data_IF_439212209849
#
_entry.id   IF_439212209849
#
_cell.length_a   1.000
_cell.length_b   1.000
_cell.length_c   1.000
_cell.angle_alpha   90.00
_cell.angle_beta   90.00
_cell.angle_gamma   90.00
#
_symmetry.space_group_name_H-M   'P 1'
#
loop_
_entity.id
_entity.type
_entity.pdbx_description
1 polymer ?
#
# COMPACT_ATOMS: atom_id res chain seq x y z
N UNK A 1 -40.91 -13.71 -41.61
CA UNK A 1 -41.03 -12.65 -40.99
C UNK A 1 -41.31 -12.99 -39.21
N UNK A 2 -42.22 -13.37 -38.95
CA UNK A 2 -42.15 -13.88 -37.13
C UNK A 2 -41.18 -14.70 -36.68
N UNK A 3 -40.78 -15.48 -37.34
CA UNK A 3 -40.00 -16.82 -36.78
C UNK A 3 -38.56 -16.10 -36.29
N UNK A 4 -38.01 -14.94 -37.47
CA UNK A 4 -36.46 -14.33 -37.09
C UNK A 4 -36.68 -13.45 -36.56
N UNK A 5 -37.87 -12.29 -36.32
CA UNK A 5 -37.65 -11.76 -35.32
C UNK A 5 -37.95 -12.15 -33.79
N UNK A 6 -38.95 -13.52 -34.14
CA UNK A 6 -38.69 -14.11 -32.67
C UNK A 6 -37.19 -14.80 -31.93
N UNK A 7 -36.54 -14.92 -32.39
CA UNK A 7 -34.93 -14.97 -32.04
C UNK A 7 -34.18 -13.89 -31.90
N UNK A 8 -34.43 -12.80 -32.89
CA UNK A 8 -33.46 -11.17 -32.74
C UNK A 8 -34.19 -10.72 -31.51
N UNK A 9 -35.23 -10.91 -31.15
CA UNK A 9 -35.87 -9.96 -29.74
C UNK A 9 -34.94 -10.45 -28.56
N UNK A 10 -35.47 -11.74 -28.39
CA UNK A 10 -34.97 -12.41 -26.94
C UNK A 10 -33.32 -12.12 -27.14
N UNK A 11 -32.48 -12.71 -28.40
CA UNK A 11 -31.13 -12.46 -28.14
C UNK A 11 -30.34 -10.73 -27.95
N UNK A 12 -31.38 -9.88 -28.54
CA UNK A 12 -31.15 -8.47 -28.13
C UNK A 12 -31.09 -7.86 -26.49
N UNK A 13 -32.64 -8.78 -26.02
CA UNK A 13 -32.92 -8.72 -24.55
C UNK A 13 -31.58 -9.13 -23.85
N UNK A 14 -31.50 -10.37 -24.05
CA UNK A 14 -30.18 -11.26 -23.55
C UNK A 14 -28.78 -10.40 -23.57
N UNK A 15 -28.47 -9.47 -24.95
CA UNK A 15 -27.41 -8.71 -24.93
C UNK A 15 -27.37 -7.35 -24.45
N UNK A 16 -29.08 -6.45 -23.84
CA UNK A 16 -29.04 -5.41 -22.85
C UNK A 16 -28.78 -6.11 -21.90
N UNK A 17 -28.90 -7.47 -21.17
CA UNK A 17 -29.33 -7.70 -19.77
C UNK A 17 -27.68 -7.86 -19.38
N UNK A 18 -26.90 -8.60 -20.47
CA UNK A 18 -25.42 -9.23 -20.41
C UNK A 18 -24.68 -7.84 -20.09
N UNK A 19 -24.75 -6.66 -21.26
CA UNK A 19 -24.33 -5.47 -20.87
C UNK A 19 -24.60 -4.77 -19.92
N UNK A 20 -25.64 -4.66 -19.66
CA UNK A 20 -26.11 -4.01 -17.86
C UNK A 20 -25.45 -4.35 -16.68
N UNK A 21 -25.49 -5.79 -16.84
CA UNK A 21 -24.56 -6.75 -15.77
C UNK A 21 -23.45 -5.96 -15.88
N UNK A 22 -22.19 -6.66 -16.68
CA UNK A 22 -21.27 -6.10 -16.83
C UNK A 22 -20.56 -4.72 -16.30
N UNK A 23 -21.96 -3.82 -17.04
CA UNK A 23 -21.51 -2.26 -16.40
C UNK A 23 -21.54 -2.24 -15.24
N UNK A 24 -22.87 -2.50 -14.61
CA UNK A 24 -22.85 -2.26 -13.18
C UNK A 24 -21.82 -3.38 -12.16
N UNK A 25 -21.84 -4.33 -12.75
CA UNK A 25 -20.22 -4.92 -11.88
C UNK A 25 -19.52 -4.16 -11.54
N UNK A 26 -19.11 -3.40 -12.44
CA UNK A 26 -17.65 -2.77 -12.22
C UNK A 26 -18.10 -1.99 -11.16
N UNK A 27 -19.13 -0.86 -11.33
CA UNK A 27 -19.33 0.29 -10.03
C UNK A 27 -19.46 -0.64 -8.99
N UNK A 28 -20.33 -1.39 -9.15
CA UNK A 28 -20.62 -1.85 -7.62
C UNK A 28 -19.43 -2.41 -6.71
N UNK A 29 -18.14 -3.38 -7.39
CA UNK A 29 -17.08 -3.22 -7.17
C UNK A 29 -16.10 -2.10 -6.60
N UNK A 30 -16.21 -1.33 -7.37
CA UNK A 30 -15.16 -0.70 -6.81
C UNK A 30 -15.90 0.73 -5.94
N UNK A 31 -17.57 0.54 -5.93
CA UNK A 31 -18.06 0.96 -5.16
C UNK A 31 -18.38 0.70 -3.52
N UNK A 32 -17.91 -0.15 -3.29
CA UNK A 32 -17.55 -0.69 -2.15
C UNK A 32 -16.45 -0.59 -0.88
N UNK A 33 -17.16 0.09 0.12
CA UNK A 33 -16.60 0.82 1.06
C UNK A 33 -15.53 -0.20 2.10
N UNK A 34 -15.22 0.64 2.63
CA UNK A 34 -14.26 -0.31 4.12
C UNK A 34 -14.89 -1.26 4.44
N UNK A 35 -15.94 -0.48 5.31
CA UNK A 35 -17.11 -1.17 5.84
C UNK A 35 -17.63 -2.59 5.48
N UNK A 36 -18.04 -2.50 4.21
CA UNK A 36 -18.11 -3.49 3.05
C UNK A 36 -17.01 -4.84 3.15
N UNK A 37 -16.21 -4.14 2.82
CA UNK A 37 -14.71 -4.64 2.49
C UNK A 37 -14.08 -5.85 3.59
N UNK A 38 -14.28 -5.19 4.99
CA UNK A 38 -14.22 -5.29 6.43
C UNK A 38 -15.24 -6.66 6.85
N UNK A 39 -16.32 -6.41 6.12
CA UNK A 39 -17.38 -7.76 6.10
C UNK A 39 -17.46 -8.78 5.69
N UNK A 40 -17.11 -8.55 3.93
CA UNK A 40 -16.49 -9.72 3.17
C UNK A 40 -15.30 -10.35 3.61
N UNK A 41 -14.11 -9.81 4.43
CA UNK A 41 -12.75 -10.85 4.68
C UNK A 41 -13.59 -11.03 5.87
N UNK A 42 -13.84 -11.01 7.18
CA UNK A 42 -14.80 -11.91 8.08
C UNK A 42 -15.80 -12.83 7.75
N UNK A 43 -16.10 -13.45 6.43
CA UNK A 43 -17.33 -14.06 6.36
C UNK A 43 -16.78 -15.38 5.27
N UNK A 44 -16.87 -16.31 5.94
CA UNK A 44 -16.92 -17.72 5.15
C UNK A 44 -17.09 -17.91 4.10
N UNK A 45 -18.16 -17.27 3.45
CA UNK A 45 -19.06 -17.56 2.36
C UNK A 45 -17.66 -17.39 0.79
N UNK A 46 -17.94 -18.43 -0.16
CA UNK A 46 -17.11 -18.70 -0.95
C UNK A 46 -16.88 -17.59 -2.18
N UNK A 47 -18.51 -16.48 -1.97
CA UNK A 47 -18.61 -15.81 -2.96
C UNK A 47 -18.26 -14.26 -2.55
N UNK A 48 -18.03 -14.31 -1.10
CA UNK A 48 -17.19 -12.89 -0.49
C UNK A 48 -15.53 -12.96 -0.41
N UNK A 49 -15.11 -13.99 -0.74
CA UNK A 49 -13.37 -14.79 -0.97
C UNK A 49 -13.64 -14.23 -2.17
N UNK A 50 -14.55 -14.75 -3.58
CA UNK A 50 -13.94 -14.64 -4.87
C UNK A 50 -14.01 -12.80 -4.90
N UNK A 51 -15.26 -11.84 -4.28
CA UNK A 51 -15.07 -10.96 -4.80
C UNK A 51 -13.33 -10.19 -4.41
N UNK A 52 -12.82 -10.13 -3.25
CA UNK A 52 -11.98 -9.85 -2.20
C UNK A 52 -10.81 -10.33 -3.38
N UNK A 53 -10.54 -11.41 -4.26
CA UNK A 53 -9.77 -12.30 -4.91
C UNK A 53 -9.75 -11.47 -6.17
N UNK A 54 -10.87 -11.01 -6.44
CA UNK A 54 -10.63 -10.76 -8.30
C UNK A 54 -10.48 -8.55 -7.82
N UNK A 55 -11.01 -8.12 -6.73
CA UNK A 55 -10.45 -7.14 -6.26
C UNK A 55 -9.01 -6.79 -6.05
N UNK A 56 -8.59 -7.58 -5.84
CA UNK A 56 -6.53 -7.95 -5.84
C UNK A 56 -6.24 -7.71 -6.82
N UNK A 57 -6.84 -7.80 -8.82
CA UNK A 57 -6.49 -7.81 -9.48
C UNK A 57 -7.07 -6.54 -10.53
N UNK A 58 -7.05 -5.24 -10.01
CA UNK A 58 -8.18 -4.49 -10.69
C UNK A 58 -8.10 -4.21 -12.35
N UNK A 59 -7.02 -3.92 -12.68
CA UNK A 59 -6.48 -4.41 -14.08
C UNK A 59 -6.82 -5.60 -14.62
N UNK A 60 -7.43 -6.66 -14.07
CA UNK A 60 -8.08 -7.50 -14.87
C UNK A 60 -9.10 -7.67 -14.68
N UNK A 61 -10.05 -7.09 -14.17
CA UNK A 61 -11.60 -6.63 -13.15
C UNK A 61 -11.76 -6.24 -14.53
N UNK A 62 -11.27 -4.60 -14.70
CA UNK A 62 -11.76 -3.60 -15.95
C UNK A 62 -11.75 -4.34 -16.87
N UNK A 63 -10.78 -4.60 -17.34
CA UNK A 63 -10.69 -5.05 -18.75
C UNK A 63 -11.25 -6.22 -19.06
N UNK A 64 -12.02 -7.24 -18.24
CA UNK A 64 -13.03 -8.30 -18.94
C UNK A 64 -14.33 -8.05 -18.98
N UNK A 65 -14.52 -6.48 -17.47
CA UNK A 65 -16.09 -6.11 -17.85
C UNK A 65 -16.13 -5.24 -19.04
N UNK A 66 -14.95 -4.42 -19.17
CA UNK A 66 -15.03 -3.85 -20.53
C UNK A 66 -15.33 -4.68 -21.63
N UNK A 67 -14.70 -5.53 -22.05
CA UNK A 67 -14.54 -6.53 -23.04
C UNK A 67 -15.82 -6.93 -23.40
N UNK A 68 -16.46 -7.55 -22.17
CA UNK A 68 -18.02 -8.00 -22.08
C UNK A 68 -18.66 -6.69 -22.37
N UNK A 69 -18.75 -5.74 -22.25
CA UNK A 69 -19.88 -4.51 -21.74
C UNK A 69 -19.99 -4.27 -23.70
N UNK A 70 -18.69 -3.51 -24.30
CA UNK A 70 -18.42 -3.53 -25.62
C UNK A 70 -19.40 -4.57 -26.55
N UNK A 71 -18.19 -5.76 -25.87
CA UNK A 71 -18.40 -6.90 -26.92
C UNK A 71 -20.18 -6.89 -27.47
N UNK A 72 -21.45 -6.45 -26.37
CA UNK A 72 -22.47 -6.92 -26.61
C UNK A 72 -23.11 -6.00 -26.61
N UNK A 73 -22.88 -4.55 -26.49
CA UNK A 73 -23.19 -3.47 -27.13
C UNK A 73 -23.34 -3.48 -28.39
N UNK A 74 -22.05 -3.92 -28.91
CA UNK A 74 -21.76 -4.10 -30.27
C UNK A 74 -22.33 -4.99 -30.96
N UNK A 75 -22.75 -6.18 -30.70
CA UNK A 75 -23.46 -7.27 -31.03
C UNK A 75 -25.35 -6.41 -31.17
N UNK A 76 -25.35 -5.75 -30.01
CA UNK A 76 -26.57 -5.36 -29.96
C UNK A 76 -26.98 -4.56 -31.38
N UNK A 77 -25.70 -3.56 -31.41
CA UNK A 77 -26.15 -2.46 -32.47
C UNK A 77 -26.34 -3.27 -33.43
N UNK A 78 -25.78 -4.31 -33.90
CA UNK A 78 -25.19 -5.41 -35.02
C UNK A 78 -26.86 -6.01 -35.50
N UNK A 79 -27.20 -6.66 -34.57
CA UNK A 79 -29.07 -7.24 -34.35
C UNK A 79 -29.51 -6.26 -34.60
N UNK A 80 -30.01 -4.81 -34.06
CA UNK A 80 -30.62 -3.47 -34.28
C UNK A 80 -30.24 -3.60 -35.92
N UNK A 81 -29.55 -2.92 -36.26
CA UNK A 81 -29.15 -2.61 -37.72
C UNK A 81 -29.60 -3.75 -38.53
N UNK A 82 -29.25 -5.28 -38.41
CA UNK A 82 -29.94 -6.39 -39.24
C UNK A 82 -30.97 -6.78 -39.27
N UNK A 83 -32.02 -6.06 -38.11
CA UNK A 83 -33.81 -6.07 -37.54
C UNK A 83 -34.21 -4.78 -38.96
N UNK A 84 -33.40 -3.46 -38.76
CA UNK A 84 -34.01 -2.74 -39.41
C UNK A 84 -33.98 -2.52 -41.36
N UNK A 85 -32.58 -3.17 -41.31
CA UNK A 85 -32.32 -3.47 -42.81
C UNK A 85 -33.20 -4.56 -43.17
N UNK A 86 -33.76 -5.53 -42.37
CA UNK A 86 -34.70 -6.37 -42.61
C UNK A 86 -36.12 -5.77 -42.89
N UNK A 87 -36.53 -5.35 -42.18
CA UNK A 87 -37.83 -4.03 -42.15
C UNK A 87 -37.89 -3.11 -43.33
N UNK A 88 -37.02 -2.88 -43.60
CA UNK A 88 -36.85 -1.80 -45.18
C UNK A 88 -35.62 -2.19 -45.59
N UNK A 89 -35.88 -3.12 -46.77
CA UNK A 89 -34.98 -3.62 -47.92
C UNK A 89 -34.21 -2.11 -48.20
N UNK A 90 -33.24 -2.28 -48.29
CA UNK A 90 -32.28 -0.76 -49.41
C UNK A 90 -31.96 -1.45 -50.62
N UNK A 91 -33.36 -0.99 -51.46
CA UNK A 91 -32.70 -0.80 -52.60
C UNK A 91 -32.36 0.23 -53.33
N UNK A 92 -31.08 0.96 -52.65
CA UNK A 92 -30.62 2.48 -53.12
C UNK A 92 -29.22 2.53 -52.85
N UNK A 93 -28.82 3.89 -53.63
CA UNK A 93 -27.05 4.33 -53.15
C UNK A 93 -26.60 4.13 -51.78
N UNK A 94 -25.79 5.14 -51.98
CA UNK A 94 -25.16 5.38 -50.18
C UNK A 94 -26.18 6.04 -49.48
N UNK A 95 -27.39 7.03 -49.61
CA UNK A 95 -27.81 7.62 -48.76
C UNK A 95 -28.43 6.87 -48.64
N UNK A 96 -29.11 5.93 -48.67
CA UNK A 96 -30.30 5.17 -48.14
C UNK A 96 -29.65 3.91 -47.37
N UNK A 97 -28.16 3.82 -47.61
CA UNK A 97 -27.29 3.01 -46.23
C UNK A 97 -27.70 3.84 -45.09
N UNK A 98 -27.10 5.31 -45.35
CA UNK A 98 -26.63 6.34 -43.83
C UNK A 98 -28.47 6.56 -43.59
N UNK A 99 -29.45 6.62 -43.92
CA UNK A 99 -30.95 6.70 -43.25
C UNK A 99 -31.50 5.45 -42.40
N UNK A 100 -30.49 4.27 -43.43
CA UNK A 100 -31.04 3.32 -42.10
C UNK A 100 -30.02 2.81 -40.80
N UNK A 101 -28.69 3.56 -41.40
CA UNK A 101 -27.20 3.58 -40.26
C UNK A 101 -28.22 4.24 -39.05
N UNK A 102 -28.71 5.73 -39.52
CA UNK A 102 -29.32 6.60 -38.66
C UNK A 102 -30.44 5.72 -37.84
N UNK A 103 -31.63 5.24 -38.11
CA UNK A 103 -32.63 4.56 -37.40
C UNK A 103 -32.33 3.47 -36.74
N UNK A 104 -31.21 2.90 -37.00
CA UNK A 104 -30.68 2.14 -36.11
C UNK A 104 -30.08 2.12 -34.94
N UNK A 105 -28.95 3.49 -35.22
CA UNK A 105 -28.41 4.42 -34.33
C UNK A 105 -29.42 4.87 -33.17
N UNK A 106 -30.66 5.52 -33.60
CA UNK A 106 -31.73 5.97 -33.00
C UNK A 106 -32.41 4.94 -31.94
N UNK A 107 -32.52 3.85 -32.32
CA UNK A 107 -32.82 2.67 -31.86
C UNK A 107 -32.00 2.19 -30.49
N UNK A 108 -30.63 1.74 -31.51
CA UNK A 108 -29.60 0.93 -30.25
C UNK A 108 -29.52 1.75 -29.49
N UNK A 109 -28.83 3.25 -29.72
CA UNK A 109 -28.14 4.06 -28.86
C UNK A 109 -29.38 4.53 -27.36
N UNK A 110 -30.54 4.39 -26.90
CA UNK A 110 -30.86 4.91 -25.87
C UNK A 110 -31.08 3.45 -24.93
N UNK A 111 -30.99 2.35 -25.82
CA UNK A 111 -31.37 0.71 -25.41
C UNK A 111 -29.78 0.69 -25.03
N UNK A 112 -28.80 0.77 -25.14
CA UNK A 112 -27.37 0.85 -24.91
C UNK A 112 -27.15 1.89 -23.30
N UNK A 113 -27.11 3.11 -23.93
CA UNK A 113 -26.63 4.27 -22.65
C UNK A 113 -27.84 3.90 -21.69
N UNK A 114 -29.79 4.27 -21.90
CA UNK A 114 -30.30 4.13 -20.91
C UNK A 114 -30.75 2.65 -19.67
N UNK A 115 -30.56 1.73 -20.60
CA UNK A 115 -30.49 0.98 -19.89
C UNK A 115 -29.97 -0.01 -19.47
N UNK A 116 -28.74 -0.64 -20.71
CA UNK A 116 -27.40 -1.04 -20.59
C UNK A 116 -26.45 -0.10 -18.97
N UNK A 117 -26.37 1.33 -19.83
CA UNK A 117 -25.28 1.73 -19.10
C UNK A 117 -25.85 2.82 -17.69
N UNK A 118 -26.75 3.62 -17.87
CA UNK A 118 -26.92 4.71 -17.13
C UNK A 118 -28.18 3.93 -15.85
N UNK A 119 -28.94 3.14 -16.02
CA UNK A 119 -29.68 2.40 -15.16
C UNK A 119 -28.94 1.43 -13.98
N UNK A 120 -28.28 0.41 -14.83
CA UNK A 120 -27.46 -0.52 -14.42
C UNK A 120 -26.65 0.19 -13.19
N UNK A 121 -26.23 0.90 -13.65
CA UNK A 121 -24.48 1.90 -12.90
C UNK A 121 -25.21 2.34 -11.86
N UNK A 122 -26.06 2.88 -11.45
CA UNK A 122 -27.26 3.70 -10.58
C UNK A 122 -27.38 2.78 -9.50
N UNK A 123 -28.16 1.77 -9.83
CA UNK A 123 -28.95 0.58 -9.74
C UNK A 123 -27.52 -0.09 -8.68
N UNK A 124 -26.23 0.03 -9.32
CA UNK A 124 -25.02 -0.99 -8.76
C UNK A 124 -24.45 0.00 -7.45
N UNK A 125 -24.85 1.42 -7.85
CA UNK A 125 -24.41 2.08 -6.68
C UNK A 125 -24.53 1.78 -5.42
N UNK A 126 -25.88 1.89 -5.39
CA UNK A 126 -27.27 1.82 -4.60
C UNK A 126 -26.90 0.19 -3.55
N UNK A 127 -26.80 0.00 -4.39
CA UNK A 127 -26.76 -1.55 -3.59
C UNK A 127 -25.20 -2.15 -3.94
N UNK A 128 -23.99 -2.10 -3.65
CA UNK A 128 -22.76 -2.58 -3.95
C UNK A 128 -22.47 -3.74 -3.65
N UNK A 129 -23.23 -3.90 -2.59
CA UNK A 129 -22.34 -5.39 -1.95
C UNK A 129 -23.66 -6.45 -2.42
N UNK A 130 -24.61 -6.06 -2.47
CA UNK A 130 -26.03 -7.05 -3.30
C UNK A 130 -25.80 -7.66 -5.00
N UNK A 131 -25.22 -6.77 -5.19
CA UNK A 131 -24.52 -6.51 -6.85
C UNK A 131 -23.44 -7.40 -6.94
N UNK A 132 -22.47 -7.23 -6.39
CA UNK A 132 -20.92 -7.48 -6.45
C UNK A 132 -21.35 -9.25 -5.78
N UNK A 133 -21.96 -9.71 -4.88
CA UNK A 133 -22.11 -11.18 -4.55
C UNK A 133 -23.21 -11.86 -5.92
N UNK A 134 -24.05 -11.14 -6.44
CA UNK A 134 -24.46 -11.70 -7.43
C UNK A 134 -23.64 -12.13 -8.72
N UNK A 135 -22.82 -10.99 -9.10
CA UNK A 135 -21.95 -11.03 -10.35
C UNK A 135 -20.46 -11.34 -10.05
N UNK A 136 -20.13 -11.37 -9.20
CA UNK A 136 -18.84 -12.17 -8.91
C UNK A 136 -18.55 -13.82 -9.40
N UNK A 137 -19.68 -14.42 -9.55
CA UNK A 137 -19.55 -15.84 -10.05
C UNK A 137 -19.25 -15.99 -11.40
N UNK A 138 -20.55 -15.57 -11.80
CA UNK A 138 -20.45 -15.24 -13.09
C UNK A 138 -19.55 -14.80 -14.10
N UNK A 139 -19.18 -13.39 -13.13
CA UNK A 139 -18.05 -12.49 -13.64
C UNK A 139 -16.27 -13.35 -13.95
N UNK A 140 -16.54 -14.30 -12.71
CA UNK A 140 -15.35 -15.32 -12.42
C UNK A 140 -14.85 -16.20 -13.69
N UNK A 141 -16.06 -16.79 -13.64
CA UNK A 141 -16.17 -17.62 -15.20
C UNK A 141 -15.65 -17.00 -16.65
N UNK A 142 -16.81 -15.82 -16.76
CA UNK A 142 -16.59 -14.91 -18.05
C UNK A 142 -14.86 -14.52 -18.46
N UNK A 143 -14.22 -14.54 -16.97
CA UNK A 143 -12.95 -13.88 -17.23
C UNK A 143 -12.14 -14.63 -17.35
N UNK A 144 -12.37 -16.46 -16.88
CA UNK A 144 -11.52 -17.28 -18.03
C UNK A 144 -12.10 -17.26 -18.87
N UNK A 145 -13.34 -17.51 -19.86
CA UNK A 145 -13.69 -17.21 -21.48
C UNK A 145 -12.51 -16.20 -21.87
N UNK A 146 -12.84 -15.20 -21.43
CA UNK A 146 -11.63 -14.13 -22.01
C UNK A 146 -10.47 -14.00 -22.38
N UNK A 147 -10.15 -14.24 -20.83
CA UNK A 147 -8.20 -14.71 -21.00
C UNK A 147 -7.33 -14.74 -21.87
N UNK A 148 -8.04 -15.71 -22.72
CA UNK A 148 -7.26 -15.89 -24.25
C UNK A 148 -6.99 -14.06 -24.71
N UNK A 149 -8.17 -13.71 -25.49
CA UNK A 149 -8.29 -12.35 -25.93
C UNK A 149 -7.84 -11.48 -25.16
N UNK A 150 -7.80 -11.03 -23.82
CA UNK A 150 -7.19 -10.45 -22.57
C UNK A 150 -5.81 -10.34 -23.13
N UNK A 151 -5.22 -11.61 -23.40
CA UNK A 151 -3.53 -11.63 -23.27
C UNK A 151 -3.26 -11.10 -25.02
N UNK A 152 -4.06 -11.25 -25.85
CA UNK A 152 -3.70 -11.06 -27.27
C UNK A 152 -3.69 -9.35 -26.70
N UNK A 153 -4.92 -8.74 -26.19
CA UNK A 153 -4.90 -7.11 -26.24
C UNK A 153 -3.46 -6.64 -25.23
N UNK A 154 -3.17 -7.06 -24.23
CA UNK A 154 -2.11 -6.56 -23.65
C UNK A 154 -1.10 -6.98 -24.49
N UNK A 155 -0.82 -7.85 -24.80
CA UNK A 155 0.52 -8.00 -26.36
C UNK A 155 0.30 -6.73 -27.13
N UNK A 156 -0.74 -6.49 -27.66
CA UNK A 156 -0.87 -5.34 -28.12
C UNK A 156 -0.65 -4.28 -27.97
N UNK A 157 -1.01 -4.46 -26.62
CA UNK A 157 -0.57 -2.60 -26.01
C UNK A 157 0.74 -2.68 -26.17
N UNK A 158 1.43 -3.67 -25.27
CA UNK A 158 2.97 -3.55 -25.03
C UNK A 158 3.90 -3.60 -26.09
N UNK A 159 3.16 -3.93 -27.38
CA UNK A 159 3.82 -3.45 -28.66
C UNK A 159 3.99 -2.06 -29.27
N UNK A 160 2.84 -1.76 -29.08
CA UNK A 160 2.36 0.13 -29.40
C UNK A 160 3.25 0.49 -28.30
N UNK A 161 3.24 0.46 -26.85
CA UNK A 161 3.85 1.52 -25.89
C UNK A 161 5.43 1.18 -25.89
N UNK A 162 5.83 -0.09 -26.61
CA UNK A 162 7.18 -0.21 -26.80
C UNK A 162 8.10 0.74 -27.38
N UNK A 163 7.67 1.71 -28.37
CA UNK A 163 8.27 2.79 -28.81
C UNK A 163 8.48 3.90 -28.04
N UNK A 164 7.34 4.27 -27.09
CA UNK A 164 7.13 5.44 -25.97
C UNK A 164 8.05 4.88 -24.95
N UNK A 165 8.71 4.37 -24.83
CA UNK A 165 9.95 4.14 -23.67
C UNK A 165 9.60 3.15 -22.29
N UNK A 166 10.36 2.34 -21.97
CA UNK A 166 10.55 1.36 -20.95
C UNK A 166 9.68 1.20 -19.79
N UNK A 167 8.48 1.74 -19.45
CA UNK A 167 7.77 1.35 -18.19
C UNK A 167 6.68 0.81 -18.33
N UNK A 168 6.34 -0.04 -19.26
CA UNK A 168 5.09 -0.83 -18.99
C UNK A 168 5.46 -2.62 -19.13
N UNK A 169 6.61 -3.06 -18.31
CA UNK A 169 6.65 -4.26 -17.92
C UNK A 169 5.56 -4.31 -16.56
N UNK A 170 5.07 -5.31 -16.41
CA UNK A 170 4.16 -5.79 -15.49
C UNK A 170 5.13 -6.32 -14.44
N UNK A 171 5.54 -5.46 -13.51
CA UNK A 171 6.46 -5.43 -12.83
C UNK A 171 5.85 -6.41 -11.39
N UNK A 172 6.61 -7.55 -10.81
CA UNK A 172 5.83 -7.86 -9.65
C UNK A 172 6.38 -7.16 -8.82
N UNK A 173 5.98 -6.94 -7.83
CA UNK A 173 6.40 -6.15 -6.72
C UNK A 173 7.42 -5.39 -6.36
N UNK A 174 7.20 -3.81 -7.08
CA UNK A 174 8.06 -3.11 -6.60
C UNK A 174 8.72 -3.07 -5.15
N UNK A 175 10.27 -3.01 -5.04
CA UNK A 175 10.63 -2.66 -3.71
C UNK A 175 9.76 -1.19 -3.58
N UNK A 176 9.11 -0.76 -2.55
CA UNK A 176 8.27 -0.13 -2.34
C UNK A 176 9.22 1.30 -1.70
N UNK A 177 9.68 2.41 -2.28
CA UNK A 177 10.40 3.35 -1.78
C UNK A 177 10.14 3.67 0.07
N UNK A 178 10.97 3.91 0.54
CA UNK A 178 10.76 4.45 1.96
C UNK A 178 9.77 6.26 1.39
N UNK A 179 9.90 6.19 0.85
CA UNK A 179 9.04 7.55 0.26
C UNK A 179 7.32 7.31 -0.13
N UNK A 180 7.34 6.30 -0.87
CA UNK A 180 6.00 5.59 -1.08
C UNK A 180 5.46 5.07 -0.03
N UNK A 181 6.28 4.18 0.93
CA UNK A 181 5.88 3.09 2.15
C UNK A 181 5.31 4.08 3.21
N UNK A 182 5.79 5.24 3.11
CA UNK A 182 5.44 6.72 4.11
C UNK A 182 4.12 6.92 3.50
N UNK A 183 3.95 7.31 2.85
CA UNK A 183 2.59 7.76 1.74
C UNK A 183 1.54 6.87 2.18
N UNK A 184 1.87 5.45 1.95
CA UNK A 184 0.53 4.39 2.11
C UNK A 184 0.93 4.48 4.10
N UNK A 185 1.63 4.46 4.39
CA UNK A 185 1.37 4.32 5.97
C UNK A 185 0.48 5.35 6.12
N UNK A 186 0.82 6.84 5.83
CA UNK A 186 0.10 7.67 5.74
C UNK A 186 -2.27 7.49 5.27
N UNK A 187 -1.68 7.12 4.01
CA UNK A 187 -3.53 6.58 3.41
C UNK A 187 -3.68 6.07 4.69
N UNK A 188 -2.94 4.96 4.94
CA UNK A 188 -3.77 3.46 6.14
C UNK A 188 -4.36 4.51 6.94
N UNK A 189 -3.36 5.12 7.60
CA UNK A 189 -3.60 5.62 9.16
C UNK A 189 -5.01 6.67 8.96
N UNK A 190 -4.96 7.75 7.56
CA UNK A 190 -6.38 8.24 7.63
C UNK A 190 -7.47 7.76 7.12
N UNK A 191 -7.59 6.24 7.17
CA UNK A 191 -8.36 5.72 6.98
C UNK A 191 -8.85 4.27 7.83
N UNK A 192 -8.21 4.73 9.12
CA UNK A 192 -8.52 3.58 10.50
C UNK A 192 -7.72 2.45 10.04
N UNK A 193 -6.98 2.37 9.37
CA UNK A 193 -5.94 0.59 9.41
C UNK A 193 -4.44 0.47 10.27
N UNK A 194 -4.37 2.11 10.62
CA UNK A 194 -3.22 2.07 11.36
C UNK A 194 -3.41 2.98 12.92
N UNK A 195 -3.13 2.39 13.55
CA UNK A 195 -3.43 3.41 15.11
C UNK A 195 -2.09 4.29 15.31
N UNK A 196 -2.82 5.94 15.60
CA UNK A 196 -1.89 6.79 15.54
C UNK A 196 -0.43 6.37 16.57
N UNK A 197 -0.29 5.74 17.67
CA UNK A 197 0.74 5.27 18.12
C UNK A 197 1.89 3.96 17.41
N UNK A 198 1.08 3.21 16.37
CA UNK A 198 1.73 2.39 15.13
C UNK A 198 2.42 3.36 14.60
N UNK A 199 2.04 4.29 13.81
CA UNK A 199 2.33 5.37 12.56
C UNK A 199 3.41 6.40 13.42
N UNK A 200 3.21 6.47 14.70
CA UNK A 200 4.45 7.15 15.27
C UNK A 200 5.65 6.50 15.91
N UNK A 201 5.76 5.62 15.54
CA UNK A 201 6.32 4.37 15.96
C UNK A 201 6.98 3.65 14.56
N UNK A 202 6.60 3.77 13.78
CA UNK A 202 7.15 3.23 12.40
C UNK A 202 7.52 4.95 11.79
N UNK A 203 7.34 5.80 12.03
CA UNK A 203 7.90 7.49 11.77
C UNK A 203 9.67 7.22 12.72
N UNK A 204 9.38 6.72 13.74
CA UNK A 204 10.39 7.18 14.11
C UNK A 204 11.78 5.98 14.17
N UNK A 205 11.54 4.86 13.28
CA UNK A 205 12.23 3.86 13.36
C UNK A 205 12.90 4.11 11.82
N UNK A 206 11.79 4.88 10.98
CA UNK A 206 12.83 5.68 9.62
C UNK A 206 13.53 7.05 10.17
N UNK A 207 13.31 7.91 10.91
CA UNK A 207 13.90 9.15 11.60
C UNK A 207 15.36 8.48 12.29
N UNK A 208 15.52 7.20 12.90
CA UNK A 208 16.46 6.76 13.80
C UNK A 208 16.91 5.73 12.42
N UNK A 209 16.90 5.17 11.29
CA UNK A 209 17.75 4.43 10.15
C UNK A 209 18.31 5.39 9.37
N UNK A 210 17.39 7.18 9.26
CA UNK A 210 18.34 8.22 8.62
C UNK A 210 19.45 9.19 9.32
N UNK A 211 19.43 8.89 10.49
CA UNK A 211 20.54 9.45 11.83
C UNK A 211 21.69 8.93 12.13
N UNK A 212 22.69 10.09 12.07
CA UNK A 212 23.56 9.78 12.79
C UNK A 212 23.96 10.23 13.85
N UNK A 213 24.82 9.44 14.51
CA UNK A 213 25.67 9.91 16.07
C UNK A 213 25.67 11.24 16.81
N UNK A 214 26.31 11.99 15.69
CA UNK A 214 26.63 13.49 15.94
C UNK A 214 24.91 14.29 15.92
N UNK A 215 23.86 13.72 15.82
CA UNK A 215 22.44 13.66 15.86
C UNK A 215 21.87 13.80 16.92
N UNK A 216 22.38 13.09 17.89
CA UNK A 216 21.91 12.61 19.07
C UNK A 216 22.62 12.67 19.78
N UNK A 217 24.06 12.44 20.18
CA UNK A 217 24.73 12.96 20.92
C UNK A 217 24.92 14.34 22.38
N UNK A 218 24.75 14.02 23.40
CA UNK A 218 24.86 14.77 24.18
C UNK A 218 25.78 16.11 23.86
N UNK A 219 25.71 16.88 23.43
CA UNK A 219 26.91 18.09 23.57
C UNK A 219 28.09 17.95 24.11
N UNK A 220 29.63 18.63 23.93
CA UNK A 220 31.13 18.25 24.87
C UNK A 220 30.18 19.66 25.80
N UNK A 221 30.38 20.46 25.33
CA UNK A 221 29.96 21.55 26.87
C UNK A 221 28.79 21.01 27.61
N UNK A 222 27.80 19.97 27.64
CA UNK A 222 26.80 19.79 28.36
C UNK A 222 27.23 18.05 29.23
N UNK A 223 28.10 17.38 28.61
CA UNK A 223 28.81 16.36 29.33
C UNK A 223 29.21 16.49 31.04
N UNK A 224 28.04 15.39 31.84
CA UNK A 224 28.77 15.74 33.10
C UNK A 224 30.03 14.64 33.45
N UNK A 225 30.94 14.98 33.02
CA UNK A 225 32.35 13.82 34.22
C UNK A 225 33.15 14.51 34.52
N UNK A 226 33.79 13.74 35.59
CA UNK A 226 34.63 13.73 36.68
C UNK A 226 36.03 13.94 36.61
N UNK A 227 37.06 14.51 36.95
CA UNK A 227 38.02 14.27 36.86
C UNK A 227 38.93 13.29 38.01
N UNK A 228 39.64 12.26 37.03
CA UNK A 228 40.23 11.12 37.74
C UNK A 228 41.31 11.68 38.95
N UNK A 229 41.39 13.07 39.20
CA UNK A 229 42.29 13.11 40.69
C UNK A 229 41.10 13.82 41.92
N UNK A 230 39.82 13.59 41.44
CA UNK A 230 38.97 13.83 42.85
C UNK A 230 38.88 12.82 43.77
N UNK A 231 38.83 13.00 44.54
CA UNK A 231 38.50 11.70 46.27
C UNK A 231 37.26 10.97 45.70
N UNK A 232 37.42 9.48 45.89
CA UNK A 232 36.14 8.68 45.33
C UNK A 232 35.26 9.26 46.38
N UNK A 233 34.84 9.75 47.42
CA UNK A 233 33.88 10.45 48.77
C UNK A 233 33.64 12.11 48.06
N UNK A 234 34.09 12.60 47.50
CA UNK A 234 33.48 13.32 46.64
C UNK A 234 32.84 13.43 44.83
N UNK A 235 33.54 12.28 44.40
CA UNK A 235 33.14 12.25 43.13
C UNK A 235 31.39 10.98 43.07
N UNK A 236 31.15 10.36 44.63
CA UNK A 236 29.74 9.46 45.19
C UNK A 236 29.27 11.12 45.47
N UNK A 237 29.59 12.22 46.05
CA UNK A 237 28.59 13.02 46.08
C UNK A 237 27.95 13.83 45.09
N UNK A 238 28.80 14.06 44.03
CA UNK A 238 28.33 14.55 42.60
C UNK A 238 27.89 13.88 41.54
N UNK A 239 27.59 12.39 42.22
CA UNK A 239 27.08 11.73 41.06
C UNK A 239 25.57 11.49 41.69
N UNK A 240 26.25 11.10 43.06
CA UNK A 240 24.21 11.12 43.69
C UNK A 240 23.44 12.36 43.40
N UNK A 241 24.01 13.51 43.45
CA UNK A 241 23.62 14.90 43.74
C UNK A 241 22.91 15.06 42.01
N UNK A 242 23.48 14.37 41.15
CA UNK A 242 23.05 14.52 39.01
C UNK A 242 22.16 13.61 39.03
N UNK A 243 22.32 12.28 39.51
CA UNK A 243 21.68 10.87 39.63
C UNK A 243 22.04 10.22 38.16
N UNK A 244 22.95 10.86 37.13
CA UNK A 244 23.53 10.05 36.60
C UNK A 244 23.90 8.45 36.40
N UNK A 245 23.59 7.56 36.36
CA UNK A 245 23.69 6.21 36.43
C UNK A 245 25.26 5.64 35.85
N UNK A 246 26.18 6.46 34.64
CA UNK A 246 26.72 6.45 34.09
C UNK A 246 27.76 7.88 33.70
N UNK A 247 29.48 7.99 34.30
CA UNK A 247 30.20 9.01 34.16
C UNK A 247 31.31 8.79 33.48
N UNK A 248 31.44 9.49 32.10
CA UNK A 248 32.90 9.59 31.92
C UNK A 248 34.18 10.07 32.90
N UNK A 249 35.61 9.69 33.13
CA UNK A 249 36.40 9.60 34.07
C UNK A 249 37.45 10.34 33.61
N UNK A 250 37.96 11.53 33.12
CA UNK A 250 38.68 12.37 32.53
C UNK A 250 40.10 12.49 32.86
N UNK A 251 41.20 12.69 32.34
CA UNK A 251 42.63 12.64 33.08
C UNK A 251 43.12 14.15 32.25
N UNK A 252 42.96 15.13 33.10
CA UNK A 252 43.63 16.72 32.49
C UNK A 252 42.77 17.09 31.19
N UNK A 253 42.15 16.48 30.60
CA UNK A 253 40.77 17.42 29.17
C UNK A 253 39.86 15.46 29.09
N UNK A 254 38.85 16.43 28.49
CA UNK A 254 37.99 15.38 28.17
C UNK A 254 37.97 14.58 26.71
N UNK A 255 39.37 14.95 26.42
CA UNK A 255 39.59 14.64 25.48
C UNK A 255 40.55 13.09 25.73
N UNK A 256 40.71 13.28 27.06
CA UNK A 256 41.64 12.05 27.63
C UNK A 256 40.92 11.26 28.63
N UNK A 257 39.56 10.39 28.07
CA UNK A 257 38.17 10.03 28.45
C UNK A 257 39.75 8.34 29.43
N UNK A 258 39.59 8.24 30.82
CA UNK A 258 40.51 7.56 31.27
C UNK A 258 39.27 6.16 31.18
N UNK A 259 38.08 6.26 31.22
CA UNK A 259 37.02 5.33 31.41
C UNK A 259 35.70 5.86 32.15
N UNK A 260 34.68 4.84 32.07
CA UNK A 260 33.71 4.64 32.52
C UNK A 260 33.11 4.51 33.73
N UNK A 261 32.76 5.06 34.72
CA UNK A 261 32.25 4.73 35.86
C UNK A 261 30.67 4.41 35.86
N UNK A 262 30.07 3.40 36.77
CA UNK A 262 28.60 3.35 36.57
C UNK A 262 28.58 3.36 38.09
N UNK A 263 27.29 4.18 38.66
CA UNK A 263 27.06 4.30 39.46
C UNK A 263 26.85 3.26 40.57
N UNK A 264 26.15 2.54 40.28
CA UNK A 264 26.08 1.08 40.56
C UNK A 264 27.08 0.21 41.48
N UNK A 265 28.08 0.26 40.74
CA UNK A 265 29.88 0.47 41.17
C UNK A 265 30.38 0.62 42.79
N UNK A 266 29.59 2.21 42.77
CA UNK A 266 30.09 2.42 43.96
C UNK A 266 29.01 2.12 44.98
N UNK A 267 27.95 1.67 44.90
CA UNK A 267 26.69 1.23 45.83
C UNK A 267 27.67 0.07 46.74
N UNK A 268 28.24 -0.68 46.60
CA UNK A 268 28.91 -2.03 46.50
C UNK A 268 30.06 -1.40 47.57
N UNK A 269 30.49 -0.10 47.82
CA UNK A 269 31.18 0.32 48.23
C UNK A 269 30.94 1.27 49.61
N UNK A 270 29.71 2.05 49.54
CA UNK A 270 29.08 2.10 50.59
C UNK A 270 28.37 1.38 51.53
N UNK A 271 28.48 -0.04 51.83
CA UNK A 271 28.04 -0.86 52.13
C UNK A 271 29.09 -1.41 53.21
N UNK A 272 30.32 -0.64 53.18
CA UNK A 272 31.28 -1.16 54.51
C UNK A 272 31.93 -2.02 53.92
N UNK A 273 32.70 -1.88 52.56
CA UNK A 273 33.70 -2.81 51.82
C UNK A 273 34.80 -1.36 52.05
N UNK A 274 36.04 -1.84 53.21
CA UNK A 274 37.18 -0.30 53.35
C UNK A 274 37.58 -0.51 51.78
N UNK A 275 38.05 1.16 51.19
CA UNK A 275 38.45 1.63 50.31
C UNK A 275 39.90 1.04 49.85
N UNK A 276 39.85 -0.58 49.25
CA UNK A 276 41.37 -0.90 49.02
C UNK A 276 41.72 -1.09 47.70
N UNK A 277 40.43 -1.03 46.57
CA UNK A 277 40.30 -1.22 45.68
C UNK A 277 40.69 0.22 44.84
N UNK A 278 41.60 0.29 43.74
CA UNK A 278 42.29 1.69 43.23
C UNK A 278 40.88 2.03 41.99
N UNK A 279 40.78 3.40 42.21
CA UNK A 279 39.42 3.61 40.96
C UNK A 279 39.87 2.87 39.79
N UNK A 280 40.58 2.85 39.21
CA UNK A 280 41.27 2.11 38.02
C UNK A 280 40.23 0.80 37.72
N UNK A 281 39.88 0.36 38.89
CA UNK A 281 39.52 -1.35 39.05
C UNK A 281 38.28 -0.91 39.09
N UNK A 282 37.63 0.12 38.96
CA UNK A 282 35.84 0.03 38.60
C UNK A 282 35.57 0.91 37.30
N UNK A 283 36.28 1.31 36.96
CA UNK A 283 36.61 2.01 35.49
C UNK A 283 36.10 0.60 34.56
N UNK A 284 35.02 1.00 33.66
CA UNK A 284 34.96 0.19 32.20
C UNK A 284 35.53 0.98 30.90
N UNK A 285 35.70 -0.17 30.44
CA UNK A 285 36.74 0.91 28.82
C UNK A 285 35.73 1.51 28.26
N UNK A 286 35.97 2.43 27.56
CA UNK A 286 34.95 3.25 27.23
C UNK A 286 35.05 2.74 25.80
N UNK A 287 33.35 3.33 25.11
CA UNK A 287 33.41 2.46 23.36
C UNK A 287 33.87 3.84 22.91
N UNK A 288 34.75 4.04 21.79
CA UNK A 288 34.70 5.40 20.81
C UNK A 288 34.15 4.98 19.65
N UNK A 289 33.25 6.02 19.22
CA UNK A 289 32.81 6.16 17.64
C UNK A 289 33.05 7.11 17.27
N UNK A 290 32.89 7.47 15.96
CA UNK A 290 32.77 8.75 14.97
C UNK A 290 31.72 9.33 14.97
N UNK A 291 31.84 11.18 14.98
CA UNK A 291 30.20 11.48 14.63
C UNK A 291 29.25 11.02 13.73
N UNK A 292 30.13 10.60 12.49
CA UNK A 292 29.07 10.32 11.48
C UNK A 292 28.93 8.53 11.36
N UNK A 293 28.87 7.96 12.53
CA UNK A 293 28.61 6.54 12.69
C UNK A 293 27.21 6.69 12.68
N UNK A 294 26.75 5.80 11.74
CA UNK A 294 24.97 6.10 11.58
C UNK A 294 24.29 4.98 13.28
N UNK A 295 23.45 5.34 13.40
CA UNK A 295 22.84 5.21 14.65
C UNK A 295 22.46 3.88 14.87
N UNK A 296 21.91 3.68 13.67
CA UNK A 296 21.57 1.89 13.66
C UNK A 296 22.90 0.79 14.17
N UNK A 297 24.19 1.20 13.60
CA UNK A 297 24.88 1.15 13.79
C UNK A 297 25.56 0.80 15.26
N UNK A 298 25.46 2.01 16.30
CA UNK A 298 26.11 2.34 17.45
C UNK A 298 25.27 1.07 18.22
N UNK A 299 23.98 1.37 17.90
CA UNK A 299 22.58 -0.07 18.27
C UNK A 299 22.79 -1.11 18.54
N UNK A 300 23.42 -1.26 17.55
CA UNK A 300 23.67 -3.31 17.28
C UNK A 300 25.17 -3.25 18.23
N UNK A 301 25.80 -2.16 18.00
CA UNK A 301 27.05 -2.30 18.84
C UNK A 301 27.13 -2.51 20.45
N UNK A 302 26.13 -1.96 20.81
CA UNK A 302 25.81 -1.87 22.01
C UNK A 302 25.13 -2.77 22.67
N UNK A 303 24.31 -3.56 21.48
CA UNK A 303 23.47 -4.78 21.49
C UNK A 303 24.54 -6.22 22.27
N UNK A 304 25.18 -5.47 20.82
CA UNK A 304 26.68 -6.93 21.10
C UNK A 304 27.76 -6.81 22.04
N UNK A 305 27.93 -5.84 22.70
CA UNK A 305 29.06 -5.60 23.62
C UNK A 305 28.16 -5.55 25.00
N UNK A 306 27.11 -5.09 24.70
CA UNK A 306 26.12 -4.88 25.82
C UNK A 306 26.61 -4.02 27.30
N UNK A 307 27.09 -2.41 26.48
CA UNK A 307 27.30 -1.60 26.60
C UNK A 307 25.78 -0.46 26.05
N UNK A 308 25.78 0.57 27.33
CA UNK A 308 24.75 1.38 27.24
C UNK A 308 25.58 3.42 27.17
N UNK A 309 26.68 3.43 26.64
CA UNK A 309 27.41 4.45 26.63
C UNK A 309 28.57 4.40 25.85
N UNK A 310 28.87 5.93 24.77
CA UNK A 310 29.78 5.76 23.75
C UNK A 310 30.51 7.03 23.74
N UNK A 311 31.63 7.22 23.74
CA UNK A 311 32.48 8.66 23.35
C UNK A 311 32.45 8.78 22.44
N UNK A 312 31.96 9.88 21.99
CA UNK A 312 31.96 10.33 20.55
C UNK A 312 32.72 11.00 20.07
N UNK A 313 33.87 10.54 18.95
CA UNK A 313 35.23 11.37 18.55
C UNK A 313 35.01 11.94 17.50
#
# INVERSE_FOLDING_TARGET
MIGELGIAIPLAAICVLVSAFCSGTEVALFSLRRVDRDQLSRSELWVDKQILKVLERPRRLIATVLIGNQAFNSLLAVIVLAVVIRWQPVDGGVAAWWAIGGIALAIALPLIVLISEVTSKTLAAKMPLFWARVCVAPLSLFAVIVTPIRVVLQTMTEIVLRPLGEKVRTRPARDLSQEEFRSLLDAGSAQGQVDASERRLIHRVFEFSDKNVGQVMTPRERIFALSYDLSMQRMMKEIAGRGFSRVPIYQKSLDNVRGILNAKDLVRTAAGQPLGRPLVELLHEPLFVPRTTPIKRLFLTFKQKKVHMAIVV
#
